data_IF_397214652154
#
_entry.id   IF_397214652154
#
_cell.length_a   1.000
_cell.length_b   1.000
_cell.length_c   1.000
_cell.angle_alpha   90.00
_cell.angle_beta   90.00
_cell.angle_gamma   90.00
#
_symmetry.space_group_name_H-M   'P 1'
#
loop_
_entity.id
_entity.type
_entity.pdbx_description
1 polymer ?
#
# COMPACT_ATOMS: atom_id res chain seq x y z
N UNK A 1 -4.77 16.34 -4.14
CA UNK A 1 -4.40 16.54 -5.77
C UNK A 1 -2.94 15.73 -5.38
N UNK A 2 -1.87 16.24 -4.28
CA UNK A 2 -0.63 15.97 -3.55
C UNK A 2 -0.71 14.22 -4.10
N UNK A 3 -1.53 13.84 -3.53
CA UNK A 3 -1.44 11.95 -3.42
C UNK A 3 -1.64 11.68 -4.41
N UNK A 4 -2.74 12.34 -5.48
CA UNK A 4 -2.69 11.92 -6.63
C UNK A 4 -2.39 11.86 -7.76
N UNK A 5 -1.18 12.68 -7.92
CA UNK A 5 -0.10 13.47 -8.72
C UNK A 5 0.88 12.27 -8.79
N UNK A 6 1.32 12.16 -7.49
CA UNK A 6 2.08 11.32 -7.41
C UNK A 6 2.06 9.93 -7.20
N UNK A 7 1.33 9.66 -7.10
CA UNK A 7 -0.13 8.16 -7.74
C UNK A 7 0.32 7.92 -9.15
N UNK A 8 -0.30 9.00 -9.65
CA UNK A 8 0.08 9.14 -11.12
C UNK A 8 1.29 9.16 -11.90
N UNK A 9 2.40 9.77 -11.35
CA UNK A 9 3.87 10.06 -11.82
C UNK A 9 4.72 8.58 -11.65
N UNK A 10 4.35 8.48 -10.38
CA UNK A 10 5.09 6.56 -9.89
C UNK A 10 4.44 5.80 -10.98
N UNK A 11 3.11 5.95 -11.56
CA UNK A 11 2.84 4.56 -12.27
C UNK A 11 3.42 4.86 -13.32
N UNK A 12 3.37 6.28 -13.99
CA UNK A 12 3.75 6.53 -15.55
C UNK A 12 5.02 5.84 -15.36
N UNK A 13 6.08 6.48 -14.99
CA UNK A 13 7.32 6.01 -14.50
C UNK A 13 8.11 4.31 -14.55
N UNK A 14 7.55 4.11 -13.27
CA UNK A 14 7.85 2.78 -12.46
C UNK A 14 6.85 1.69 -13.01
N UNK A 15 5.58 2.18 -13.62
CA UNK A 15 4.62 0.61 -13.71
C UNK A 15 5.53 -0.91 -14.16
N UNK A 16 6.48 -0.63 -15.06
CA UNK A 16 7.35 -1.66 -15.46
C UNK A 16 8.23 -2.53 -14.14
N UNK A 17 8.13 -2.17 -13.40
CA UNK A 17 9.19 -2.37 -12.42
C UNK A 17 8.63 -3.67 -11.28
N UNK A 18 7.59 -4.07 -11.54
CA UNK A 18 7.44 -5.08 -10.99
C UNK A 18 7.65 -6.53 -11.64
N UNK A 19 7.00 -5.98 -13.14
CA UNK A 19 7.18 -7.37 -13.97
C UNK A 19 9.25 -7.32 -14.35
N UNK A 20 9.78 -6.18 -14.06
CA UNK A 20 11.58 -6.67 -13.87
C UNK A 20 11.70 -7.50 -12.64
N UNK A 21 11.81 -7.05 -11.62
CA UNK A 21 12.74 -7.66 -10.39
C UNK A 21 11.99 -7.83 -9.74
N UNK A 22 10.51 -8.33 -9.81
CA UNK A 22 9.58 -9.16 -8.80
C UNK A 22 8.72 -8.16 -8.07
N UNK A 23 7.41 -8.69 -8.40
CA UNK A 23 6.00 -7.76 -7.44
C UNK A 23 6.57 -7.88 -6.13
N UNK A 24 6.95 -9.24 -5.46
CA UNK A 24 7.42 -9.26 -3.76
C UNK A 24 7.94 -8.06 -3.22
N UNK A 25 9.41 -8.01 -4.64
CA UNK A 25 10.34 -6.90 -4.08
C UNK A 25 9.89 -5.57 -4.17
N UNK A 26 9.25 -5.13 -5.07
CA UNK A 26 8.51 -3.56 -5.36
C UNK A 26 7.33 -3.21 -4.63
N UNK A 27 6.61 -4.18 -4.07
CA UNK A 27 5.70 -4.35 -3.14
C UNK A 27 6.10 -4.11 -1.47
N UNK A 28 7.51 -4.86 -1.54
CA UNK A 28 7.89 -4.44 0.48
C UNK A 28 8.50 -2.70 0.28
N UNK A 29 9.29 -2.54 -0.65
CA UNK A 29 9.75 -1.12 -1.31
C UNK A 29 8.83 -0.45 -0.86
N UNK A 30 7.68 -0.54 -1.41
CA UNK A 30 6.75 0.66 -1.48
C UNK A 30 6.02 0.68 -0.76
N UNK A 31 5.35 -0.78 0.19
CA UNK A 31 5.01 -0.25 1.59
C UNK A 31 5.53 0.04 2.64
N UNK A 32 6.82 0.06 2.45
CA UNK A 32 8.13 0.53 3.72
C UNK A 32 8.15 2.01 3.62
N UNK A 33 8.36 2.45 1.90
CA UNK A 33 7.91 4.19 1.68
C UNK A 33 6.75 4.76 2.33
N UNK A 34 5.28 3.91 2.01
CA UNK A 34 4.02 4.17 2.08
C UNK A 34 4.17 3.98 3.85
N UNK A 35 4.41 3.29 4.77
CA UNK A 35 4.45 3.43 5.98
C UNK A 35 5.36 4.32 6.39
N UNK A 36 6.51 4.90 5.78
CA UNK A 36 7.39 6.37 6.27
C UNK A 36 6.14 7.33 6.26
N UNK A 37 5.19 7.57 4.98
CA UNK A 37 4.96 8.88 4.51
C UNK A 37 3.72 8.90 5.73
N UNK A 38 2.88 8.19 6.06
CA UNK A 38 2.30 7.47 7.07
C UNK A 38 2.42 8.37 8.34
N UNK A 39 3.84 7.70 8.87
CA UNK A 39 4.02 8.17 10.01
C UNK A 39 4.60 9.62 10.30
N UNK A 40 4.97 10.61 8.99
CA UNK A 40 5.26 12.12 8.96
C UNK A 40 4.18 12.62 9.15
N UNK A 41 2.73 12.35 8.34
CA UNK A 41 1.47 12.35 8.56
C UNK A 41 0.89 12.44 10.28
N UNK A 42 1.48 11.63 10.50
CA UNK A 42 0.86 11.54 11.99
C UNK A 42 1.23 12.40 13.11
N UNK A 43 2.25 13.05 13.05
CA UNK A 43 2.14 14.43 14.23
C UNK A 43 1.61 15.54 13.45
N UNK A 44 1.73 15.65 12.18
CA UNK A 44 1.20 16.42 11.32
C UNK A 44 1.97 18.24 12.02
N UNK A 45 3.56 18.24 12.17
CA UNK A 45 3.97 19.15 12.65
C UNK A 45 4.08 20.76 11.67
N UNK A 46 3.69 20.40 10.50
CA UNK A 46 3.37 21.33 9.97
C UNK A 46 3.29 20.92 7.99
N UNK A 47 2.40 22.14 7.34
CA UNK A 47 1.98 21.42 6.11
C UNK A 47 2.98 21.09 5.12
N UNK A 48 4.21 21.32 5.32
CA UNK A 48 5.14 20.90 4.36
C UNK A 48 5.51 19.45 4.94
N UNK A 49 5.61 18.70 6.15
CA UNK A 49 5.75 17.56 6.57
C UNK A 49 4.37 16.48 5.57
N UNK A 50 3.70 17.09 5.74
CA UNK A 50 2.26 16.58 5.60
C UNK A 50 2.29 16.86 3.82
N UNK A 51 2.59 17.45 3.45
CA UNK A 51 2.70 17.10 1.75
C UNK A 51 3.75 15.80 1.32
N UNK A 52 5.09 15.92 2.05
CA UNK A 52 6.44 14.93 1.35
C UNK A 52 5.29 13.80 1.77
N UNK A 53 4.69 13.77 3.29
CA UNK A 53 4.30 12.48 3.37
C UNK A 53 3.20 11.89 2.58
N UNK A 54 2.27 12.84 2.27
CA UNK A 54 1.08 12.34 1.78
C UNK A 54 1.97 12.20 -0.04
N UNK A 55 2.87 12.35 -0.34
CA UNK A 55 3.35 12.42 -1.45
C UNK A 55 4.04 10.62 -1.23
N UNK A 56 4.84 10.45 -0.57
CA UNK A 56 5.09 9.26 -0.22
C UNK A 56 4.04 8.35 -0.25
N UNK A 57 3.33 8.23 0.21
CA UNK A 57 1.51 7.52 0.43
C UNK A 57 1.00 7.45 -1.26
N UNK A 58 0.99 8.20 -1.75
CA UNK A 58 0.49 8.46 -3.04
C UNK A 58 1.28 7.35 -4.04
N UNK A 59 3.13 7.53 -3.72
CA UNK A 59 3.99 6.69 -4.26
C UNK A 59 3.81 5.50 -4.44
N UNK A 60 3.82 5.21 -3.11
CA UNK A 60 3.90 3.66 -2.28
C UNK A 60 3.00 2.71 -2.34
N UNK A 61 1.87 3.48 -2.33
CA UNK A 61 0.60 2.90 -2.57
C UNK A 61 0.31 2.30 -4.48
N UNK A 62 0.66 3.54 -5.20
CA UNK A 62 0.36 3.33 -6.42
C UNK A 62 1.06 2.03 -7.06
N UNK A 63 2.56 1.52 -6.30
CA UNK A 63 3.41 0.36 -6.81
C UNK A 63 3.08 -0.74 -5.82
N UNK A 64 2.70 -0.61 -4.60
CA UNK A 64 1.98 -1.91 -3.51
C UNK A 64 1.19 -3.28 -4.50
N UNK A 65 0.05 -2.04 -4.54
CA UNK A 65 -1.01 -2.76 -5.20
C UNK A 65 -0.50 -4.05 -6.65
N UNK A 66 -0.18 -3.60 -7.47
CA UNK A 66 -0.07 -4.42 -8.57
C UNK A 66 0.94 -5.18 -8.56
N UNK A 67 2.21 -5.02 -7.28
CA UNK A 67 3.28 -5.61 -6.92
C UNK A 67 2.71 -7.00 -6.15
N UNK A 68 1.93 -6.96 -5.83
CA UNK A 68 1.42 -8.20 -4.65
C UNK A 68 0.41 -8.51 -5.71
N UNK A 69 -0.32 -8.17 -6.94
CA UNK A 69 -0.64 -8.71 -7.52
C UNK A 69 -0.04 -9.85 -8.37
N UNK A 70 0.89 -8.97 -9.20
CA UNK A 70 1.88 -9.81 -10.07
C UNK A 70 2.00 -10.79 -8.82
N UNK A 71 2.03 -10.98 -7.88
CA UNK A 71 2.97 -11.64 -7.26
C UNK A 71 1.79 -13.19 -6.89
N UNK A 72 0.85 -12.49 -6.70
CA UNK A 72 -0.15 -13.53 -6.53
C UNK A 72 -0.81 -14.23 -8.07
N UNK A 73 -0.72 -13.85 -9.23
CA UNK A 73 -0.77 -14.20 -10.62
C UNK A 73 0.29 -14.95 -10.79
N UNK A 74 1.38 -14.93 -10.39
CA UNK A 74 2.83 -15.86 -10.11
C UNK A 74 2.85 -16.94 -9.70
N UNK A 75 2.23 -16.93 -8.64
CA UNK A 75 2.26 -18.45 -7.81
C UNK A 75 0.72 -19.29 -8.21
N UNK A 76 0.00 -18.57 -8.98
CA UNK A 76 -0.95 -19.83 -9.08
C UNK A 76 -1.40 -20.31 -10.58
N UNK A 77 -1.37 -21.65 -10.38
CA UNK A 77 -1.42 -22.52 -11.73
C UNK A 77 -1.94 -21.45 -12.84
N UNK A 78 -1.70 -21.67 -13.77
CA UNK A 78 -2.11 -20.85 -15.49
C UNK A 78 -3.14 -21.02 -15.68
N UNK A 79 -3.81 -22.08 -15.16
CA UNK A 79 -5.77 -22.40 -15.42
C UNK A 79 -6.23 -21.81 -14.27
N UNK A 80 -6.03 -21.25 -13.02
CA UNK A 80 -6.42 -20.11 -11.79
C UNK A 80 -5.95 -19.18 -12.02
N UNK A 81 -4.84 -18.33 -12.61
CA UNK A 81 -4.76 -16.82 -12.66
C UNK A 81 -5.37 -16.10 -12.42
N UNK A 82 -6.60 -16.32 -13.14
CA UNK A 82 -8.02 -15.60 -13.42
C UNK A 82 -8.45 -15.50 -11.98
N UNK A 83 -8.87 -16.55 -11.42
CA UNK A 83 -9.09 -16.44 -9.98
C UNK A 83 -8.36 -16.22 -8.83
N UNK A 84 -6.93 -16.45 -8.83
CA UNK A 84 -5.89 -15.37 -8.42
C UNK A 84 -6.37 -14.17 -8.01
N UNK A 85 -5.99 -13.50 -9.38
CA UNK A 85 -6.33 -12.48 -9.34
C UNK A 85 -8.00 -11.83 -9.09
N UNK A 86 -8.67 -12.19 -9.54
CA UNK A 86 -10.10 -12.34 -8.84
C UNK A 86 -10.29 -12.09 -7.26
N UNK A 87 -9.65 -13.62 -6.55
CA UNK A 87 -9.42 -13.29 -5.30
C UNK A 87 -8.72 -11.95 -4.67
N UNK A 88 -7.86 -11.82 -5.21
CA UNK A 88 -6.92 -10.89 -4.96
C UNK A 88 -7.49 -9.43 -4.74
N UNK A 89 -8.42 -9.31 -5.76
CA UNK A 89 -9.38 -7.79 -5.99
C UNK A 89 -10.30 -7.73 -5.07
N UNK A 90 -10.85 -9.25 -4.86
CA UNK A 90 -12.29 -9.23 -3.64
C UNK A 90 -11.55 -9.16 -2.11
N UNK A 91 -10.35 -9.35 -1.70
CA UNK A 91 -9.74 -9.08 -0.65
C UNK A 91 -9.63 -8.00 0.01
N UNK A 92 -9.02 -7.27 -1.23
CA UNK A 92 -8.88 -5.55 -1.16
C UNK A 92 -9.91 -4.90 -1.32
N UNK A 93 -11.72 -5.63 -1.95
CA UNK A 93 -12.68 -4.92 -1.75
C UNK A 93 -13.27 -4.81 -0.43
N UNK A 94 -12.95 -6.20 0.14
CA UNK A 94 -13.30 -6.72 1.89
C UNK A 94 -12.71 -5.33 2.66
N UNK A 95 -11.42 -5.26 2.42
CA UNK A 95 -10.46 -4.68 3.22
C UNK A 95 -11.16 -3.26 2.87
N UNK A 96 -11.40 -2.72 2.03
CA UNK A 96 -11.39 -1.22 2.50
C UNK A 96 -13.17 -1.10 2.60
N UNK A 97 -14.24 -1.96 2.73
CA UNK A 97 -14.97 -1.96 3.04
C UNK A 97 -14.84 -2.10 4.53
N UNK A 98 -14.24 -3.49 5.45
CA UNK A 98 -14.18 -2.94 6.87
C UNK A 98 -13.19 -1.70 7.61
N UNK A 99 -12.28 -1.80 6.66
CA UNK A 99 -11.13 -0.55 7.50
C UNK A 99 -11.59 0.73 7.23
N UNK A 100 -12.66 1.17 6.10
CA UNK A 100 -13.33 2.12 6.12
C UNK A 100 -13.86 2.69 7.33
N UNK A 101 -15.37 2.09 7.98
CA UNK A 101 -15.89 2.37 9.19
C UNK A 101 -14.78 1.77 10.44
N UNK A 102 -14.28 1.17 10.96
CA UNK A 102 -13.14 1.21 11.80
C UNK A 102 -12.22 2.04 12.21
N UNK A 103 -11.54 2.36 10.83
CA UNK A 103 -10.39 3.78 11.12
C UNK A 103 -11.48 4.94 11.17
N UNK A 104 -13.36 4.77 10.73
CA UNK A 104 -13.56 5.81 10.96
C UNK A 104 -14.01 6.03 12.79
N UNK A 105 -14.00 4.85 13.19
CA UNK A 105 -14.59 4.66 14.56
C UNK A 105 -12.65 5.23 15.25
N UNK A 106 -12.12 4.84 14.98
CA UNK A 106 -10.77 5.66 15.31
C UNK A 106 -10.71 7.05 15.17
N UNK A 107 -10.66 7.47 14.24
CA UNK A 107 -10.89 9.14 14.09
C UNK A 107 -11.62 9.50 15.30
N UNK A 108 -13.16 9.22 15.87
CA UNK A 108 -14.40 9.62 16.06
C UNK A 108 -13.84 9.44 17.33
N UNK A 109 -13.17 8.57 18.13
CA UNK A 109 -12.42 8.55 19.71
C UNK A 109 -11.46 9.32 20.09
N UNK A 110 -9.80 8.93 19.29
CA UNK A 110 -8.56 9.24 19.15
C UNK A 110 -8.38 10.23 18.27
N UNK A 111 -8.80 10.72 17.71
CA UNK A 111 -8.72 11.95 16.72
C UNK A 111 -8.12 11.45 15.37
N UNK A 112 -7.98 12.40 14.27
CA UNK A 112 -7.36 11.62 13.03
C UNK A 112 -5.95 11.52 13.00
N UNK A 113 -5.34 11.92 13.35
CA UNK A 113 -3.55 11.72 13.71
C UNK A 113 -3.48 10.36 13.82
N UNK A 114 -4.26 9.50 14.48
CA UNK A 114 -4.19 7.81 15.58
C UNK A 114 -4.49 7.19 14.23
N UNK A 115 -5.23 7.99 13.06
CA UNK A 115 -5.73 7.03 12.03
C UNK A 115 -4.61 6.67 10.95
N UNK A 116 -3.49 7.70 10.90
CA UNK A 116 -2.44 7.79 9.69
C UNK A 116 -1.45 6.83 11.32
N UNK A 117 -1.51 7.11 12.33
CA UNK A 117 -0.32 5.61 12.87
C UNK A 117 -1.16 4.24 13.20
N UNK A 118 -2.32 4.11 13.07
CA UNK A 118 -2.75 2.84 12.79
C UNK A 118 -2.57 2.31 11.22
N UNK A 119 -2.72 2.98 10.45
CA UNK A 119 -2.57 2.89 9.11
C UNK A 119 -1.33 2.36 8.70
N UNK A 120 -0.14 2.86 9.56
CA UNK A 120 1.14 2.65 9.54
C UNK A 120 1.27 1.60 9.99
N UNK A 121 1.15 1.43 11.05
CA UNK A 121 1.27 0.01 11.77
C UNK A 121 1.14 -1.16 10.99
N UNK A 122 -0.10 -0.86 10.37
CA UNK A 122 -0.72 -1.93 9.91
C UNK A 122 0.26 -2.37 8.48
N UNK A 123 0.73 -1.55 7.53
CA UNK A 123 1.09 -1.23 6.73
C UNK A 123 2.73 -2.50 6.87
N UNK A 124 3.25 -1.52 8.20
CA UNK A 124 4.58 -2.20 9.06
C UNK A 124 4.39 -3.88 9.13
N UNK A 125 3.39 -4.00 9.62
CA UNK A 125 2.79 -5.36 9.79
C UNK A 125 2.87 -6.37 8.70
N UNK A 126 2.44 -5.71 7.56
CA UNK A 126 2.31 -6.82 6.13
C UNK A 126 3.64 -6.96 5.77
N UNK A 127 4.65 -5.63 5.93
CA UNK A 127 5.71 -6.35 5.67
C UNK A 127 6.82 -7.26 5.75
N UNK A 128 6.58 -8.51 6.90
CA UNK A 128 7.13 -9.73 7.42
C UNK A 128 6.01 -10.78 6.09
N UNK A 129 5.09 -10.55 6.04
CA UNK A 129 4.40 -11.35 5.32
C UNK A 129 5.29 -11.08 3.64
N UNK A 130 4.92 -9.93 2.96
CA UNK A 130 5.85 -9.65 2.13
C UNK A 130 7.33 -10.40 2.11
N UNK A 131 7.80 -10.17 3.12
CA UNK A 131 9.57 -10.88 2.73
C UNK A 131 9.42 -12.50 3.10
N UNK A 132 8.17 -13.03 3.41
CA UNK A 132 8.05 -14.19 3.50
C UNK A 132 7.84 -14.72 1.93
N UNK A 133 7.55 -14.20 1.29
CA UNK A 133 6.65 -14.01 -0.21
C UNK A 133 8.29 -13.66 -1.00
N UNK A 134 9.41 -13.11 -0.41
CA UNK A 134 10.74 -13.17 -1.48
C UNK A 134 11.17 -14.73 -1.44
N UNK A 135 11.37 -15.39 -0.53
CA UNK A 135 11.30 -16.60 0.00
C UNK A 135 11.04 -17.68 -1.30
N UNK A 136 12.21 -18.17 -1.90
CA UNK A 136 11.40 -19.65 -2.93
C UNK A 136 10.63 -20.42 -1.99
#
# INVERSE_FOLDING_TARGET
TIFGLSFILARIFFSPLPDRIGGAKVALICAAIEGAGLLMIWPAPGPLVVYIGTGLVGFGYSLAFPGFGVEAVRRAPPQSRGTAMGAYVAFLDISLGVMGPLLGVVASHLGIGTVYLAAAALVFASLPIAIRLLRP
#
